data_IF_002182270234
#
_entry.id   IF_002182270234
#
_cell.length_a   1.000
_cell.length_b   1.000
_cell.length_c   1.000
_cell.angle_alpha   90.00
_cell.angle_beta   90.00
_cell.angle_gamma   90.00
#
_symmetry.space_group_name_H-M   'P 1'
#
loop_
_entity.id
_entity.type
_entity.pdbx_description
1 polymer ?
#
# COMPACT_ATOMS: atom_id res chain seq x y z
N UNK A 1 20.92 43.66 39.43
CA UNK A 1 19.39 44.22 39.60
C UNK A 1 18.39 44.15 38.28
N UNK A 2 17.79 43.03 38.44
CA UNK A 2 16.95 42.05 38.92
C UNK A 2 16.45 41.23 37.78
N UNK A 3 16.26 39.37 37.87
CA UNK A 3 15.47 39.03 38.29
C UNK A 3 13.90 39.26 37.68
N UNK A 4 13.28 38.53 36.99
CA UNK A 4 13.16 37.47 36.90
C UNK A 4 11.99 36.99 35.57
N UNK A 5 11.77 35.50 35.19
CA UNK A 5 10.71 35.25 34.73
C UNK A 5 11.08 33.58 33.97
N UNK A 6 11.21 33.16 34.65
CA UNK A 6 10.93 31.34 34.95
C UNK A 6 9.86 31.18 34.74
N UNK A 7 9.38 31.23 33.75
CA UNK A 7 8.28 30.21 33.26
C UNK A 7 8.55 29.32 32.48
N UNK A 8 8.00 28.17 33.35
CA UNK A 8 7.52 26.67 32.85
C UNK A 8 8.29 26.05 31.49
N UNK A 9 8.75 25.66 31.83
CA UNK A 9 8.86 23.65 31.26
C UNK A 9 7.76 23.64 31.24
N UNK A 10 7.41 22.82 29.96
CA UNK A 10 6.70 22.17 29.63
C UNK A 10 6.41 20.91 30.41
N UNK A 11 5.94 20.75 31.84
CA UNK A 11 6.03 19.38 32.52
C UNK A 11 5.09 18.77 31.70
N UNK A 12 5.68 17.19 31.30
CA UNK A 12 4.23 16.64 31.11
C UNK A 12 3.35 16.30 31.89
N UNK A 13 2.16 16.69 31.95
CA UNK A 13 1.30 15.89 32.79
C UNK A 13 1.11 14.92 32.73
N UNK A 14 1.51 14.49 33.80
CA UNK A 14 1.69 13.32 34.09
C UNK A 14 0.55 12.77 34.81
N UNK A 15 -0.86 12.43 34.00
CA UNK A 15 -2.59 12.73 34.41
C UNK A 15 -3.25 11.95 33.71
N UNK A 16 -3.08 10.56 33.01
CA UNK A 16 -4.27 10.18 33.02
C UNK A 16 -4.10 9.24 31.81
N UNK A 17 -3.93 7.80 31.72
CA UNK A 17 -3.18 7.43 30.36
C UNK A 17 -3.33 5.42 30.26
N UNK A 18 -4.01 5.41 31.92
CA UNK A 18 -4.64 3.80 31.90
C UNK A 18 -5.45 3.39 30.49
N UNK A 19 -6.70 3.99 31.46
CA UNK A 19 -8.08 3.38 30.70
C UNK A 19 -8.61 4.26 29.73
N UNK A 20 -7.92 4.94 28.49
CA UNK A 20 -8.00 5.41 27.52
C UNK A 20 -7.39 5.22 26.68
N UNK A 21 -5.58 4.60 26.61
CA UNK A 21 -5.28 3.74 26.09
C UNK A 21 -5.57 2.25 26.18
N UNK A 22 -5.66 1.64 27.09
CA UNK A 22 -6.97 0.18 27.05
C UNK A 22 -8.47 0.02 25.82
N UNK A 23 -9.10 1.25 26.47
CA UNK A 23 -9.99 1.57 25.40
C UNK A 23 -9.60 1.64 23.73
N UNK A 24 -8.40 2.32 23.38
CA UNK A 24 -7.85 2.74 21.77
C UNK A 24 -7.22 1.16 21.66
N UNK A 25 -6.79 0.44 22.51
CA UNK A 25 -6.06 -1.18 22.14
C UNK A 25 -7.43 -2.21 22.00
N UNK A 26 -8.43 -1.98 22.91
CA UNK A 26 -9.37 -2.42 22.51
C UNK A 26 -10.44 -2.86 21.29
N UNK A 27 -10.53 -0.96 20.77
CA UNK A 27 -10.95 -0.77 19.40
C UNK A 27 -10.69 -1.22 18.05
N UNK A 28 -9.13 -1.00 18.73
CA UNK A 28 -8.14 -1.36 16.97
C UNK A 28 -8.09 -2.58 16.81
N UNK A 29 -8.18 -4.05 18.06
CA UNK A 29 -8.18 -5.18 17.93
C UNK A 29 -9.54 -5.93 17.43
N UNK A 30 -10.79 -5.22 17.58
CA UNK A 30 -11.94 -5.46 17.51
C UNK A 30 -12.25 -5.10 16.01
N UNK A 31 -11.57 -3.84 15.19
CA UNK A 31 -11.53 -3.77 14.29
C UNK A 31 -11.21 -4.80 13.41
N UNK A 32 -9.84 -5.30 13.82
CA UNK A 32 -8.46 -6.22 12.96
C UNK A 32 -9.39 -7.43 13.17
N UNK A 33 -9.89 -8.09 14.20
CA UNK A 33 -10.16 -9.06 14.45
C UNK A 33 -12.01 -9.38 13.33
N UNK A 34 -12.31 -8.01 12.79
CA UNK A 34 -13.08 -7.55 12.45
C UNK A 34 -13.33 -8.03 10.83
N UNK A 35 -12.18 -7.46 10.96
CA UNK A 35 -11.59 -7.31 9.19
C UNK A 35 -11.53 -9.21 9.03
N UNK A 36 -10.69 -9.89 9.88
CA UNK A 36 -10.18 -11.03 9.44
C UNK A 36 -11.88 -12.13 9.45
N UNK A 37 -12.73 -11.89 10.05
CA UNK A 37 -14.23 -12.51 10.12
C UNK A 37 -14.95 -11.78 9.02
N UNK A 38 -14.34 -10.62 8.27
CA UNK A 38 -15.38 -10.74 6.52
C UNK A 38 -14.29 -11.13 6.18
N UNK A 39 -12.69 -11.40 6.02
CA UNK A 39 -12.09 -12.35 4.98
C UNK A 39 -12.53 -13.64 4.81
N UNK A 40 -12.79 -14.21 5.93
CA UNK A 40 -12.92 -15.65 5.92
C UNK A 40 -14.53 -15.95 5.83
N UNK A 41 -15.55 -14.69 5.74
CA UNK A 41 -16.93 -14.82 5.13
C UNK A 41 -17.27 -14.49 4.10
N UNK A 42 -16.11 -13.64 3.09
CA UNK A 42 -15.57 -13.91 1.62
C UNK A 42 -15.58 -14.88 0.97
N UNK A 43 -15.44 -15.70 1.24
CA UNK A 43 -15.00 -17.17 0.47
C UNK A 43 -16.40 -17.66 0.52
N UNK A 44 -17.48 -17.43 1.23
CA UNK A 44 -18.56 -18.57 0.96
C UNK A 44 -19.76 -17.36 0.00
N UNK A 45 -19.24 -16.40 -0.48
CA UNK A 45 -20.11 -15.65 -1.08
C UNK A 45 -20.59 -15.58 -2.23
N UNK A 46 -21.67 -15.84 -2.97
CA UNK A 46 -22.18 -16.35 -4.07
C UNK A 46 -21.21 -16.10 -5.41
N UNK A 47 -20.99 -15.00 -5.15
CA UNK A 47 -19.44 -14.08 -6.14
C UNK A 47 -18.58 -15.46 -6.40
N UNK A 48 -18.03 -15.75 -5.28
CA UNK A 48 -16.76 -16.42 -4.71
C UNK A 48 -16.72 -17.95 -5.17
N UNK A 49 -18.48 -18.32 -4.71
CA UNK A 49 -18.46 -19.65 -4.91
C UNK A 49 -19.06 -19.72 -6.87
N UNK A 50 -19.42 -19.33 -7.46
CA UNK A 50 -19.33 -18.92 -8.71
C UNK A 50 -18.11 -18.73 -9.49
N UNK A 51 -16.98 -17.88 -8.76
CA UNK A 51 -15.41 -17.81 -9.44
C UNK A 51 -14.79 -19.44 -9.13
N UNK A 52 -15.12 -20.11 -8.24
CA UNK A 52 -14.61 -21.23 -8.07
C UNK A 52 -14.70 -22.37 -8.79
N UNK A 53 -15.83 -22.47 -9.22
CA UNK A 53 -16.50 -23.33 -10.29
C UNK A 53 -16.33 -23.17 -11.59
N UNK A 54 -15.79 -21.99 -12.41
CA UNK A 54 -15.76 -21.75 -13.25
C UNK A 54 -13.90 -21.89 -13.55
N UNK A 55 -13.46 -21.78 -12.28
CA UNK A 55 -11.95 -21.82 -12.67
C UNK A 55 -11.03 -23.13 -11.41
N UNK A 56 -12.22 -24.32 -11.26
CA UNK A 56 -12.36 -25.34 -10.90
C UNK A 56 -11.33 -25.54 -9.72
N UNK A 57 -11.66 -24.62 -9.01
CA UNK A 57 -11.05 -24.31 -7.16
C UNK A 57 -12.22 -25.32 -6.45
N UNK A 58 -11.27 -26.07 -5.72
CA UNK A 58 -11.81 -26.73 -4.58
C UNK A 58 -12.30 -26.03 -3.60
N UNK A 59 -13.58 -26.06 -2.77
CA UNK A 59 -14.04 -25.44 -1.87
C UNK A 59 -13.62 -25.64 -0.65
N UNK A 60 -12.60 -26.43 -0.18
CA UNK A 60 -12.09 -27.26 0.88
C UNK A 60 -11.02 -25.99 1.25
N UNK A 61 -10.10 -25.69 0.40
CA UNK A 61 -8.98 -24.90 0.23
C UNK A 61 -8.82 -23.61 1.40
N UNK A 62 -10.73 -23.20 1.43
CA UNK A 62 -10.22 -21.90 2.23
C UNK A 62 -9.90 -20.76 1.56
N UNK A 63 -9.31 -19.43 2.61
CA UNK A 63 -9.01 -18.60 2.36
C UNK A 63 -7.91 -18.08 3.30
N UNK A 64 -6.92 -17.85 2.96
CA UNK A 64 -6.04 -16.82 4.40
C UNK A 64 -6.16 -15.44 4.55
N UNK A 65 -5.81 -15.01 5.55
CA UNK A 65 -6.12 -13.75 5.70
C UNK A 65 -4.56 -13.10 6.13
N UNK A 66 -3.63 -11.82 5.49
CA UNK A 66 -2.38 -11.32 5.59
C UNK A 66 -2.77 -10.17 6.20
N UNK A 67 -2.02 -10.16 7.36
CA UNK A 67 -1.72 -8.60 8.25
C UNK A 67 -1.03 -8.09 8.49
N UNK A 68 -0.71 -6.82 7.71
CA UNK A 68 0.77 -6.76 7.52
C UNK A 68 0.86 -5.17 8.40
N UNK A 69 2.08 -4.37 8.57
CA UNK A 69 2.06 -3.58 9.08
C UNK A 69 2.30 -2.36 7.75
N UNK A 70 1.45 -1.36 7.74
CA UNK A 70 0.87 -0.11 6.80
C UNK A 70 2.47 0.45 6.36
N UNK A 71 3.09 0.98 5.24
CA UNK A 71 3.76 1.77 4.60
C UNK A 71 3.14 2.85 3.46
N UNK A 72 3.49 3.96 3.63
CA UNK A 72 2.09 4.59 2.86
C UNK A 72 2.58 5.75 1.94
N UNK A 73 2.25 5.38 0.48
CA UNK A 73 2.87 5.83 -0.55
C UNK A 73 2.05 7.18 -0.62
N UNK A 74 1.43 7.82 0.14
CA UNK A 74 0.71 9.21 0.54
C UNK A 74 1.56 9.93 1.57
N UNK A 75 2.75 9.94 1.66
CA UNK A 75 3.10 10.98 2.63
C UNK A 75 3.62 12.50 2.57
N UNK A 76 3.38 12.20 1.45
CA UNK A 76 3.92 13.59 0.90
C UNK A 76 4.80 13.31 -0.86
N UNK A 77 5.59 14.37 -1.61
CA UNK A 77 5.96 14.16 -3.06
C UNK A 77 7.17 13.53 -2.81
N UNK A 78 7.98 12.86 -2.07
CA UNK A 78 8.87 11.67 -2.25
C UNK A 78 8.21 10.33 -1.74
N UNK A 79 6.89 10.16 -1.86
CA UNK A 79 6.27 8.79 -1.41
C UNK A 79 5.79 8.58 -3.15
N UNK A 80 5.33 7.56 -3.23
CA UNK A 80 4.85 6.49 -4.29
C UNK A 80 3.93 5.14 -3.69
N UNK A 81 3.32 4.73 -4.80
CA UNK A 81 2.78 3.33 -5.13
C UNK A 81 2.58 2.71 -6.58
N UNK A 82 2.96 2.01 -6.69
CA UNK A 82 2.88 1.39 -8.14
C UNK A 82 2.32 -0.10 -8.23
N UNK A 83 2.06 -0.69 -9.76
CA UNK A 83 1.96 -2.15 -9.86
C UNK A 83 2.91 -2.68 -10.86
N UNK A 84 3.66 -3.10 -11.16
CA UNK A 84 4.86 -3.75 -11.89
C UNK A 84 4.24 -5.31 -11.72
N UNK A 85 4.81 -5.84 -13.45
CA UNK A 85 5.12 -6.71 -14.04
C UNK A 85 6.22 -6.73 -14.84
N UNK A 86 7.04 -7.92 -14.44
CA UNK A 86 8.48 -8.12 -14.91
C UNK A 86 8.76 -8.29 -16.64
N UNK A 87 7.34 -8.77 -17.18
CA UNK A 87 7.36 -8.67 -18.66
C UNK A 87 5.74 -8.04 -18.56
N UNK A 88 5.89 -7.75 -20.02
CA UNK A 88 4.73 -7.25 -20.95
C UNK A 88 3.60 -8.45 -20.50
N UNK A 89 2.47 -7.81 -19.83
CA UNK A 89 1.15 -9.24 -19.78
C UNK A 89 0.44 -9.45 -20.99
N UNK A 90 0.57 -7.85 -21.72
CA UNK A 90 0.05 -8.25 -23.16
C UNK A 90 0.28 -9.08 -24.16
N UNK A 91 1.67 -8.80 -24.47
CA UNK A 91 2.31 -9.18 -25.40
C UNK A 91 3.14 -10.56 -24.86
N UNK A 92 3.82 -10.49 -23.59
CA UNK A 92 4.73 -11.51 -23.24
C UNK A 92 6.58 -10.88 -23.22
N UNK A 93 6.19 -9.83 -23.93
CA UNK A 93 7.84 -9.32 -23.84
C UNK A 93 8.83 -9.15 -22.98
N UNK A 94 9.79 -9.66 -23.10
CA UNK A 94 10.90 -9.62 -21.66
C UNK A 94 11.25 -8.36 -21.41
N UNK A 95 10.34 -7.20 -21.10
CA UNK A 95 10.26 -5.50 -20.57
C UNK A 95 9.38 -5.40 -19.39
N UNK A 96 10.34 -4.72 -18.52
CA UNK A 96 9.61 -4.24 -17.37
C UNK A 96 8.47 -3.25 -17.47
N UNK A 97 7.54 -3.88 -16.72
CA UNK A 97 5.78 -2.95 -17.08
C UNK A 97 4.99 -2.66 -16.01
N UNK A 98 4.86 -1.25 -15.79
CA UNK A 98 4.05 -0.96 -14.93
C UNK A 98 3.59 0.15 -15.00
N UNK A 99 2.91 0.76 -13.77
CA UNK A 99 2.65 2.10 -13.82
C UNK A 99 2.46 2.79 -12.23
N UNK A 100 2.45 4.03 -12.23
CA UNK A 100 2.57 4.29 -10.32
C UNK A 100 2.13 5.62 -10.23
N UNK A 101 2.08 6.23 -9.50
CA UNK A 101 1.15 7.40 -8.91
C UNK A 101 2.29 8.03 -7.52
N UNK A 102 2.37 9.30 -7.77
CA UNK A 102 3.19 9.76 -6.45
C UNK A 102 2.12 10.31 -5.83
N UNK A 103 2.18 10.34 -4.60
CA UNK A 103 1.58 10.83 -3.05
C UNK A 103 0.24 9.99 -3.56
N UNK A 104 0.29 8.79 -3.29
CA UNK A 104 -1.22 8.22 -3.34
C UNK A 104 -1.03 6.69 -2.54
N UNK A 105 -1.77 5.98 -2.46
CA UNK A 105 -2.16 4.88 -2.13
C UNK A 105 -2.56 3.81 -3.12
N UNK A 106 -2.39 2.56 -2.79
CA UNK A 106 -2.62 1.27 -3.94
C UNK A 106 -4.07 1.45 -4.64
N UNK A 107 -5.08 1.75 -3.74
CA UNK A 107 -6.11 1.74 -4.35
C UNK A 107 -7.08 2.85 -5.34
N UNK A 108 -5.94 4.04 -4.92
CA UNK A 108 -5.78 5.16 -6.11
C UNK A 108 -4.86 4.46 -7.50
N UNK A 109 -4.33 3.88 -7.76
CA UNK A 109 -3.85 3.30 -8.94
C UNK A 109 -4.78 2.26 -9.48
N UNK A 110 -5.67 1.28 -8.67
CA UNK A 110 -6.11 0.42 -9.08
C UNK A 110 -7.49 1.20 -9.36
N UNK A 111 -8.04 2.43 -8.69
CA UNK A 111 -9.68 2.65 -8.61
C UNK A 111 -9.60 3.66 -9.97
N UNK A 112 -8.59 3.88 -11.12
CA UNK A 112 -8.78 4.53 -11.93
C UNK A 112 -9.03 6.06 -12.38
N UNK A 113 -9.21 6.61 -11.01
CA UNK A 113 -9.73 8.19 -10.75
C UNK A 113 -8.55 9.06 -11.35
N UNK A 114 -7.29 8.70 -10.89
CA UNK A 114 -6.22 9.40 -11.75
C UNK A 114 -5.41 8.17 -12.51
N UNK A 115 -5.12 9.58 -13.47
CA UNK A 115 -4.17 8.29 -14.74
C UNK A 115 -2.66 8.37 -13.75
N UNK A 116 -2.26 6.80 -13.91
CA UNK A 116 -1.07 6.68 -13.79
C UNK A 116 -0.24 6.81 -14.70
N UNK A 117 1.10 7.28 -14.22
CA UNK A 117 2.19 7.04 -14.36
C UNK A 117 3.06 5.94 -15.07
N UNK A 118 3.83 5.84 -16.35
CA UNK A 118 5.03 4.75 -16.44
C UNK A 118 6.06 4.74 -15.51
N UNK A 119 6.44 3.22 -15.20
CA UNK A 119 7.71 3.41 -14.45
C UNK A 119 9.19 3.59 -14.94
N UNK A 120 9.11 3.22 -16.45
CA UNK A 120 10.16 3.63 -17.02
C UNK A 120 10.23 4.24 -18.12
N UNK A 121 11.18 5.19 -18.68
CA UNK A 121 11.54 6.02 -19.60
C UNK A 121 10.61 5.86 -20.85
N UNK A 122 10.84 4.61 -21.36
CA UNK A 122 10.83 3.92 -23.26
C UNK A 122 8.84 3.61 -22.98
N UNK A 123 8.60 3.37 -21.86
CA UNK A 123 7.20 3.44 -21.36
C UNK A 123 5.97 4.42 -21.30
N UNK A 124 6.48 6.00 -21.65
CA UNK A 124 6.09 6.87 -22.08
C UNK A 124 5.69 7.04 -23.37
N UNK A 125 4.17 7.72 -22.62
CA UNK A 125 3.35 8.09 -24.28
C UNK A 125 3.60 9.45 -24.90
N UNK A 126 4.08 10.48 -24.25
CA UNK A 126 5.17 11.62 -24.37
C UNK A 126 6.27 12.12 -23.68
N UNK A 127 6.93 12.92 -24.33
CA UNK A 127 8.16 13.35 -23.48
C UNK A 127 8.32 14.04 -22.23
N UNK A 128 6.70 14.88 -22.11
CA UNK A 128 6.32 15.69 -20.67
C UNK A 128 5.81 14.64 -19.58
N UNK A 129 5.46 13.41 -19.60
CA UNK A 129 5.40 12.39 -18.78
C UNK A 129 6.20 11.75 -18.40
N UNK A 130 5.87 12.31 -16.99
CA UNK A 130 7.19 12.00 -15.63
C UNK A 130 7.22 10.40 -15.28
N UNK A 131 8.34 9.70 -15.79
CA UNK A 131 8.50 8.35 -15.58
C UNK A 131 8.85 7.82 -13.96
N UNK A 132 8.79 6.98 -13.56
CA UNK A 132 9.68 6.70 -12.04
C UNK A 132 10.63 6.78 -11.57
N UNK A 133 11.32 6.02 -13.00
CA UNK A 133 12.60 6.28 -13.19
C UNK A 133 13.32 7.78 -12.76
N UNK A 134 12.66 8.72 -13.51
CA UNK A 134 12.92 9.95 -13.49
C UNK A 134 12.83 10.65 -12.66
N UNK A 135 11.97 10.25 -11.50
CA UNK A 135 11.58 11.09 -10.46
C UNK A 135 11.92 10.22 -8.67
N UNK A 136 11.81 8.93 -8.85
CA UNK A 136 12.30 8.25 -7.92
C UNK A 136 13.57 7.54 -8.29
N UNK A 137 14.57 7.99 -8.66
CA UNK A 137 15.76 7.05 -9.71
C UNK A 137 16.75 5.68 -8.43
N UNK A 138 16.82 6.23 -7.18
CA UNK A 138 17.42 5.59 -6.20
C UNK A 138 16.25 4.19 -5.70
N UNK A 139 15.15 4.18 -5.19
CA UNK A 139 13.82 3.43 -5.44
C UNK A 139 13.49 2.50 -6.39
N UNK A 140 13.74 3.16 -7.65
CA UNK A 140 13.14 2.66 -8.90
C UNK A 140 14.65 1.61 -9.30
N UNK A 141 16.12 1.62 -8.90
CA UNK A 141 16.86 0.61 -9.00
C UNK A 141 17.28 -0.29 -7.99
N UNK A 142 16.46 0.33 -6.43
CA UNK A 142 16.25 -1.03 -6.03
C UNK A 142 14.86 -1.79 -6.60
N UNK A 143 14.21 -1.16 -7.14
CA UNK A 143 13.00 -1.93 -7.85
C UNK A 143 13.28 -2.75 -8.77
N UNK A 144 14.44 -2.17 -9.64
CA UNK A 144 14.98 -3.48 -10.60
C UNK A 144 15.58 -4.47 -9.94
N UNK A 145 16.62 -4.02 -9.15
CA UNK A 145 17.56 -5.09 -8.65
C UNK A 145 15.98 -6.19 -8.01
N UNK A 146 15.15 -6.01 -7.47
CA UNK A 146 14.54 -7.27 -6.57
C UNK A 146 13.87 -7.65 -7.51
N UNK A 147 12.98 -7.32 -8.84
CA UNK A 147 12.64 -7.97 -10.08
C UNK A 147 13.50 -8.60 -10.72
N UNK A 148 14.59 -8.68 -11.24
CA UNK A 148 15.19 -9.31 -11.47
C UNK A 148 15.98 -10.88 -10.53
N UNK A 149 15.34 -10.67 -9.18
CA UNK A 149 15.74 -11.81 -8.42
C UNK A 149 14.66 -12.57 -8.21
N UNK A 150 13.33 -12.30 -8.69
CA UNK A 150 11.88 -12.61 -8.30
C UNK A 150 11.61 -13.51 -9.64
N UNK A 151 12.25 -13.06 -10.84
CA UNK A 151 12.00 -13.93 -11.93
C UNK A 151 12.76 -15.12 -11.89
#
# INVERSE_FOLDING_TARGET
MALDDTDNLDTPEEGGNGDEQSNRTFRILALVLGGIGAVFKSWNTARAVTYRKLNQIPDDWGTACNVQSMVFGNMGDRSATGVAFTRDPATGESRFFGEWLPNAQGEDVVAGIRTPYPINKDNKKSEDELSLEEFLPSPYQQLVRIYKRLE
#
